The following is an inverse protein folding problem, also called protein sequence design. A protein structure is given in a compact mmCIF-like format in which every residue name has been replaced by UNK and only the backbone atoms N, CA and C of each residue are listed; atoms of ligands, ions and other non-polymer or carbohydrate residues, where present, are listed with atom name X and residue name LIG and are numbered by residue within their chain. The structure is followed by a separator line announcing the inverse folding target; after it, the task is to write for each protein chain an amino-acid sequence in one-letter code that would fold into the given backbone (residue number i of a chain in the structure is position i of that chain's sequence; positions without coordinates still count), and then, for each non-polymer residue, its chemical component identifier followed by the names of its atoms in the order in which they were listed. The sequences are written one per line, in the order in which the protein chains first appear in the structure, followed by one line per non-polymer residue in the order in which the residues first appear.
data_IF_554829338060
#
_entry.id   IF_554829338060
#
_cell.length_a   1.000
_cell.length_b   1.000
_cell.length_c   1.000
_cell.angle_alpha   90.00
_cell.angle_beta   90.00
_cell.angle_gamma   90.00
#
_symmetry.space_group_name_H-M   'P 1'
#
loop_
_entity.id
_entity.type
_entity.pdbx_description
1 polymer ?
#
# COMPACT_ATOMS: atom_id res chain seq x y z
N UNK A 1 11.36 -14.91 4.61
CA UNK A 1 10.54 -13.85 5.12
C UNK A 1 10.46 -13.42 3.47
N UNK A 2 9.23 -12.56 3.50
CA UNK A 2 8.85 -11.84 2.19
C UNK A 2 9.60 -10.85 1.68
N UNK A 3 10.77 -10.99 0.57
CA UNK A 3 11.10 -10.07 0.50
C UNK A 3 10.69 -9.05 -0.12
N UNK A 4 11.34 -7.50 -0.09
CA UNK A 4 10.65 -6.38 -1.00
C UNK A 4 10.30 -6.67 -2.10
N UNK A 5 11.91 -6.77 -3.23
CA UNK A 5 11.59 -7.39 -4.40
C UNK A 5 10.25 -8.29 -5.00
N UNK A 6 10.01 -9.10 -3.92
CA UNK A 6 8.80 -10.08 -4.11
C UNK A 6 7.80 -9.55 -4.10
N UNK A 7 7.56 -8.91 -2.98
CA UNK A 7 6.04 -7.92 -2.69
C UNK A 7 6.12 -7.09 -4.09
N UNK A 8 6.77 -6.25 -4.10
CA UNK A 8 7.29 -4.98 -5.30
C UNK A 8 6.59 -5.58 -6.48
N UNK A 9 7.07 -6.76 -7.29
CA UNK A 9 6.43 -7.48 -8.45
C UNK A 9 4.71 -8.34 -8.05
N UNK A 10 4.43 -8.88 -6.75
CA UNK A 10 2.96 -9.14 -6.45
C UNK A 10 2.03 -8.39 -6.49
N UNK A 11 2.13 -6.76 -5.74
CA UNK A 11 1.77 -5.43 -6.11
C UNK A 11 1.50 -4.95 -7.38
N UNK A 12 2.49 -4.98 -7.73
CA UNK A 12 2.43 -4.58 -9.49
C UNK A 12 1.73 -5.49 -10.56
N UNK A 13 2.02 -6.59 -10.46
CA UNK A 13 1.56 -7.60 -11.31
C UNK A 13 -0.27 -7.72 -10.63
N UNK A 14 -0.60 -7.99 -9.43
CA UNK A 14 -1.63 -8.09 -9.03
C UNK A 14 -2.47 -7.10 -9.39
N UNK A 15 -2.30 -6.16 -8.36
CA UNK A 15 -2.83 -4.94 -8.33
C UNK A 15 -3.37 -3.85 -9.18
N UNK A 16 -1.74 -3.75 -9.74
CA UNK A 16 -1.46 -2.83 -10.61
C UNK A 16 -0.98 -1.18 -9.88
N UNK A 17 -0.29 -1.46 -8.36
CA UNK A 17 0.48 -0.77 -8.12
C UNK A 17 1.42 -0.25 -8.23
N UNK A 18 1.44 1.12 -7.86
CA UNK A 18 3.36 1.52 -8.24
C UNK A 18 3.54 2.60 -7.32
N UNK A 19 5.04 2.40 -6.95
CA UNK A 19 5.73 3.35 -6.37
C UNK A 19 6.74 4.80 -6.80
N UNK A 20 6.85 5.79 -5.94
CA UNK A 20 7.10 6.88 -6.76
C UNK A 20 8.81 6.14 -7.18
N UNK A 21 9.11 6.96 -8.47
CA UNK A 21 10.07 6.54 -8.35
C UNK A 21 11.25 7.26 -7.91
N UNK A 22 11.16 8.75 -7.03
CA UNK A 22 11.92 9.04 -6.34
C UNK A 22 11.80 9.27 -5.03
N UNK A 23 11.24 8.03 -4.26
CA UNK A 23 11.02 7.70 -2.87
C UNK A 23 12.82 6.51 -2.68
N UNK A 24 13.43 7.24 -2.13
CA UNK A 24 14.95 6.38 -1.26
C UNK A 24 14.60 6.29 -0.04
N UNK A 25 15.54 4.85 0.28
CA UNK A 25 15.78 4.41 1.61
C UNK A 25 14.67 3.19 1.79
N UNK A 26 14.48 2.82 3.35
CA UNK A 26 13.84 1.55 3.28
C UNK A 26 12.17 1.74 3.70
N UNK A 27 12.29 2.46 3.10
CA UNK A 27 10.47 2.68 2.92
C UNK A 27 10.17 2.59 1.54
N UNK A 28 9.12 2.14 1.00
CA UNK A 28 8.29 2.57 -0.13
C UNK A 28 6.69 2.68 -0.29
N UNK A 29 6.41 3.87 -0.76
CA UNK A 29 4.59 3.77 -0.48
C UNK A 29 4.34 3.24 -2.09
N UNK A 30 2.85 2.34 -2.00
CA UNK A 30 2.39 2.01 -3.50
C UNK A 30 1.08 2.71 -3.10
N UNK A 31 0.76 3.11 -4.47
CA UNK A 31 0.09 3.93 -4.91
C UNK A 31 -0.84 3.49 -6.24
N UNK A 32 -2.09 3.57 -6.14
CA UNK A 32 -3.46 3.28 -7.30
C UNK A 32 -3.03 4.16 -8.01
N UNK A 33 -3.15 4.11 -9.40
CA UNK A 33 -2.80 4.84 -10.51
C UNK A 33 -4.61 5.54 -10.72
N UNK A 34 -4.83 6.26 -11.46
CA UNK A 34 -3.81 7.82 -11.53
C UNK A 34 -3.22 8.01 -10.33
N UNK A 35 -2.07 8.62 -9.85
CA UNK A 35 -1.37 8.79 -8.87
C UNK A 35 -1.76 10.13 -8.60
N UNK A 36 -2.43 10.54 -7.05
CA UNK A 36 -3.02 11.78 -6.86
C UNK A 36 -2.11 12.03 -5.25
N UNK A 37 -1.40 12.69 -4.77
CA UNK A 37 -0.67 13.32 -3.93
C UNK A 37 -1.30 13.97 -2.90
N UNK A 38 -2.45 14.65 -2.96
CA UNK A 38 -3.00 15.51 -2.34
C UNK A 38 -3.46 14.71 -0.63
N UNK A 39 -3.47 15.42 0.20
CA UNK A 39 -3.96 14.48 1.57
C UNK A 39 -4.94 14.04 1.64
N UNK A 40 -6.06 15.06 1.03
CA UNK A 40 -7.73 14.32 1.32
C UNK A 40 -7.69 13.58 0.16
N UNK A 41 -6.77 13.40 -0.89
CA UNK A 41 -7.21 12.41 -1.93
C UNK A 41 -6.06 11.68 -2.56
N UNK A 42 -5.41 11.28 -1.91
CA UNK A 42 -4.25 10.69 -1.60
C UNK A 42 -4.38 8.99 -2.24
N UNK A 43 -4.07 8.77 -3.41
CA UNK A 43 -4.23 7.19 -4.21
C UNK A 43 -2.82 5.81 -3.18
N UNK A 44 -2.71 6.38 -2.22
CA UNK A 44 -1.78 5.87 -1.45
C UNK A 44 -2.42 4.59 -0.79
N UNK A 45 -1.86 3.30 -1.09
CA UNK A 45 -2.93 1.81 -0.16
C UNK A 45 -2.16 1.09 0.39
N UNK A 46 -0.73 1.41 0.69
CA UNK A 46 0.08 0.74 1.61
C UNK A 46 1.42 1.62 1.40
N UNK A 47 2.07 1.32 2.66
CA UNK A 47 3.20 2.06 2.94
C UNK A 47 4.15 0.34 3.55
N UNK A 48 5.34 0.41 2.97
CA UNK A 48 6.32 -0.85 3.00
C UNK A 48 7.77 -0.10 3.84
N UNK A 49 8.13 -0.92 5.21
CA UNK A 49 9.23 -0.93 5.54
C UNK A 49 10.19 -2.07 5.50
N UNK A 50 11.20 -1.88 4.95
CA UNK A 50 12.32 -2.83 4.95
C UNK A 50 13.36 -3.68 6.43
N UNK A 51 13.83 -4.50 6.78
CA UNK A 51 14.85 -4.61 7.46
C UNK A 51 16.19 -4.38 6.72
N UNK A 52 17.22 -4.66 7.05
CA UNK A 52 18.37 -4.38 7.16
C UNK A 52 19.01 -5.39 5.92
N UNK A 53 18.42 -6.29 5.81
CA UNK A 53 18.33 -7.67 4.57
C UNK A 53 17.93 -7.12 3.86
N UNK A 54 16.81 -6.26 3.60
CA UNK A 54 15.71 -6.26 2.81
C UNK A 54 14.49 -7.07 2.53
N UNK A 55 14.20 -7.68 4.13
CA UNK A 55 12.93 -8.32 3.58
C UNK A 55 12.23 -7.18 4.26
N UNK A 56 10.61 -7.81 4.07
CA UNK A 56 9.71 -6.42 4.32
C UNK A 56 9.54 -7.09 6.05
N UNK A 57 9.63 -5.55 6.89
CA UNK A 57 9.87 -6.23 8.36
C UNK A 57 8.46 -5.17 8.60
N UNK A 58 7.81 -4.33 7.81
CA UNK A 58 6.39 -3.93 8.65
C UNK A 58 5.16 -3.18 7.05
N UNK A 59 3.86 -3.34 7.30
CA UNK A 59 3.09 -3.15 5.97
C UNK A 59 2.24 -1.89 7.13
N UNK A 60 2.08 -1.35 6.67
CA UNK A 60 0.39 0.24 6.96
C UNK A 60 0.02 0.26 5.63
N UNK A 61 -1.57 0.07 6.07
CA UNK A 61 -2.58 0.33 5.36
C UNK A 61 -2.98 1.42 5.48
N UNK A 62 -3.21 2.40 4.38
CA UNK A 62 -2.50 3.78 4.23
C UNK A 62 -4.18 4.76 4.69
N UNK A 63 -5.26 4.17 3.70
CA UNK A 63 -6.88 4.75 3.62
C UNK A 63 -7.65 4.09 4.74
N UNK A 64 -7.16 2.86 5.37
CA UNK A 64 -7.51 2.46 6.60
C UNK A 64 -7.05 3.52 8.01
N UNK A 65 -5.74 4.01 7.25
CA UNK A 65 -4.52 4.46 8.25
C UNK A 65 -5.41 6.51 8.31
N UNK A 66 -6.02 7.10 7.56
CA UNK A 66 -5.85 8.33 7.36
C UNK A 66 -7.56 8.31 7.84
N UNK A 67 -8.27 7.73 8.45
CA UNK A 67 -9.16 8.02 9.70
C UNK A 67 -8.30 8.07 11.11
N UNK A 68 -7.21 8.41 11.08
CA UNK A 68 -6.77 8.48 11.95
C UNK A 68 -6.35 7.21 13.16
N UNK A 69 -6.57 5.74 12.94
CA UNK A 69 -6.39 5.09 13.18
C UNK A 69 -5.15 4.16 12.53
N UNK A 70 -4.02 4.15 12.99
CA UNK A 70 -2.71 2.96 12.57
C UNK A 70 -3.02 2.13 12.37
N UNK A 71 -3.40 1.17 10.89
CA UNK A 71 -3.54 -0.24 10.73
C UNK A 71 -2.15 -1.14 10.36
N UNK A 72 -2.04 -1.95 10.88
CA UNK A 72 -0.72 -2.27 10.39
C UNK A 72 -1.32 -4.04 9.45
N UNK A 73 -0.47 -4.48 8.99
CA UNK A 73 -0.33 -5.85 8.15
C UNK A 73 0.11 -6.83 9.84
N UNK A 74 -1.18 -7.77 9.63
CA UNK A 74 -0.12 -8.92 10.95
C UNK A 74 0.97 -9.30 10.34
N UNK A 75 1.80 -9.63 11.80
CA UNK A 75 3.55 -10.60 11.39
C UNK A 75 3.34 -11.91 11.56
N UNK A 76 4.01 -12.56 10.87
CA UNK A 76 4.85 -11.92 10.00
C UNK A 76 4.03 -11.32 8.97
N UNK A 77 4.36 -10.82 7.90
CA UNK A 77 4.11 -10.30 6.64
C UNK A 77 4.15 -11.81 5.39
N UNK A 78 3.04 -12.50 5.21
CA UNK A 78 2.95 -12.97 4.04
C UNK A 78 2.49 -12.40 2.95
N UNK A 79 2.14 -12.72 1.86
CA UNK A 79 1.38 -12.62 1.05
C UNK A 79 -0.07 -13.09 0.72
N UNK A 80 -0.48 -14.25 1.25
CA UNK A 80 -1.33 -14.83 1.18
C UNK A 80 -2.77 -14.01 1.93
N UNK A 81 -1.96 -13.34 3.30
CA UNK A 81 -2.62 -12.80 4.40
C UNK A 81 -2.61 -10.99 3.96
N UNK A 82 -1.56 -10.61 3.36
CA UNK A 82 -1.31 -9.31 2.78
C UNK A 82 -2.41 -8.87 1.76
N UNK A 83 -2.39 -10.10 0.69
CA UNK A 83 -3.75 -9.69 -0.36
C UNK A 83 -4.65 -9.70 -0.48
N UNK A 84 -5.34 -10.29 0.57
CA UNK A 84 -6.76 -9.83 0.84
C UNK A 84 -7.08 -8.56 1.56
N UNK A 85 -6.33 -8.13 2.60
CA UNK A 85 -5.88 -6.89 3.10
C UNK A 85 -5.90 -5.53 2.14
N UNK A 86 -4.90 -5.86 1.22
CA UNK A 86 -4.65 -4.82 0.00
C UNK A 86 -6.04 -4.66 -1.16
N UNK A 87 -6.33 -6.24 -1.55
CA UNK A 87 -7.62 -5.92 -2.38
C UNK A 87 -8.89 -4.70 -1.29
N UNK A 88 -8.86 -5.23 -0.15
CA UNK A 88 -9.91 -4.24 0.79
C UNK A 88 -9.95 -3.00 1.07
N UNK A 89 -8.07 -2.69 1.16
CA UNK A 89 -7.97 -0.97 0.83
C UNK A 89 -8.13 -0.72 -0.47
N UNK A 90 -8.46 -1.51 -1.85
CA UNK A 90 -8.63 -0.61 -2.86
C UNK A 90 -9.83 -0.58 -2.64
N UNK A 91 -10.69 -1.38 -2.33
CA UNK A 91 -11.82 -1.27 -2.51
C UNK A 91 -12.84 -0.46 -2.10
N UNK A 92 -11.84 0.38 -0.45
CA UNK A 92 -12.33 1.51 0.41
C UNK A 92 -12.19 2.48 -0.20
N UNK A 93 -10.59 2.63 -0.93
CA UNK A 93 -10.33 3.67 -1.97
C UNK A 93 -11.48 3.70 -3.04
N UNK A 94 -12.14 3.13 -3.51
CA UNK A 94 -12.79 3.96 -5.04
C UNK A 94 -13.90 3.76 -4.45
N UNK A 95 -15.00 3.05 -3.23
CA UNK A 95 -15.83 3.66 -2.43
C UNK A 95 -15.61 5.22 -2.09
N UNK A 96 -14.61 5.67 -1.67
CA UNK A 96 -14.16 6.60 -0.97
C UNK A 96 -14.40 7.87 -2.22
N UNK A 97 -13.25 7.69 -3.41
CA UNK A 97 -13.29 8.27 -4.73
C UNK A 97 -14.99 8.62 -5.23
N UNK A 98 -16.09 7.10 -5.50
CA UNK A 98 -16.99 7.35 -5.42
C UNK A 98 -17.95 8.58 -4.87
N UNK A 99 -18.16 8.27 -3.70
CA UNK A 99 -18.59 9.35 -2.75
C UNK A 99 -18.10 10.69 -2.94
N UNK A 100 -16.28 10.96 -3.06
CA UNK A 100 -16.28 12.59 -3.58
C UNK A 100 -16.23 12.81 -4.97
N UNK A 101 -17.38 12.10 -5.57
CA UNK A 101 -17.58 12.34 -7.13
C UNK A 101 -16.72 12.74 -7.99
N UNK A 102 -15.61 11.54 -8.12
CA UNK A 102 -14.47 11.30 -8.85
C UNK A 102 -14.53 9.92 -10.06
N UNK A 103 -15.75 10.07 -10.30
CA UNK A 103 -15.98 8.61 -11.62
C UNK A 103 -14.87 9.97 -13.49
#
# INVERSE_FOLDING_TARGET
MLTAHALHSLLGTTFGLVTDPSERGSGRTYFLPPITWQPPRSTRILHVRTDAAGHVAQVRLCISSDNNNSVFAPQPVQWQTLRPLVAAEIAQYRDYAARAGRC
#
